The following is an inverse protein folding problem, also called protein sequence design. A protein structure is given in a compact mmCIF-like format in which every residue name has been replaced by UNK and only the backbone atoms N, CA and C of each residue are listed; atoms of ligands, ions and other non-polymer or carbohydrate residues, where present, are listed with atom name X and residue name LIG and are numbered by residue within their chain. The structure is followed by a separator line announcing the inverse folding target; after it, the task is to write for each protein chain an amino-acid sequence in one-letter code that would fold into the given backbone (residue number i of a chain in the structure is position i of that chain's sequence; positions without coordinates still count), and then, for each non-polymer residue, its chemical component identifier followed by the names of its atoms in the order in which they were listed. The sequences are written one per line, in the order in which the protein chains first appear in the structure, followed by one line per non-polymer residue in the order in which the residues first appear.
data_IF_683686019394
#
_entry.id   IF_683686019394
#
_cell.length_a   1.000
_cell.length_b   1.000
_cell.length_c   1.000
_cell.angle_alpha   90.00
_cell.angle_beta   90.00
_cell.angle_gamma   90.00
#
_symmetry.space_group_name_H-M   'P 1'
#
loop_
_entity.id
_entity.type
_entity.pdbx_description
1 polymer ?
#
# COMPACT_ATOMS: atom_id res chain seq x y z
N UNK A 1 -13.25 26.70 25.13
CA UNK A 1 -12.42 25.93 24.25
C UNK A 1 -10.70 26.39 24.17
N UNK A 2 -9.82 25.18 24.69
CA UNK A 2 -8.18 24.98 24.57
C UNK A 2 -7.96 25.40 23.24
N UNK A 3 -7.30 26.58 23.43
CA UNK A 3 -6.38 26.59 21.84
C UNK A 3 -6.13 25.86 21.16
N UNK A 4 -6.21 25.39 20.07
CA UNK A 4 -5.75 23.98 19.39
C UNK A 4 -4.31 24.17 19.24
N UNK A 5 -3.07 22.97 20.14
CA UNK A 5 -1.84 23.37 19.34
C UNK A 5 -1.26 23.71 18.31
N UNK A 6 -0.58 24.85 18.50
CA UNK A 6 -0.34 25.11 17.04
C UNK A 6 1.21 24.24 16.09
N UNK A 7 0.70 23.02 17.10
CA UNK A 7 1.84 21.55 15.79
C UNK A 7 1.32 21.06 15.62
N UNK A 8 1.95 21.02 14.28
CA UNK A 8 1.69 20.30 13.15
C UNK A 8 2.26 18.57 13.55
N UNK A 9 1.43 17.89 13.00
CA UNK A 9 1.80 15.99 13.36
C UNK A 9 2.39 15.75 11.67
N UNK A 10 3.61 15.06 11.58
CA UNK A 10 4.37 14.60 10.61
C UNK A 10 4.16 12.74 11.11
N UNK A 11 3.66 12.17 9.86
CA UNK A 11 3.90 10.81 9.59
C UNK A 11 4.49 10.23 8.57
N UNK A 12 4.83 9.11 8.49
CA UNK A 12 5.19 8.17 7.08
C UNK A 12 3.95 7.48 6.75
N UNK A 13 3.46 7.41 5.40
CA UNK A 13 2.40 6.26 5.22
C UNK A 13 3.14 5.23 3.64
N UNK A 14 3.75 4.53 4.72
CA UNK A 14 4.44 3.40 4.03
C UNK A 14 3.66 2.78 2.71
N UNK A 15 4.46 1.89 1.74
CA UNK A 15 4.00 0.96 0.76
C UNK A 15 4.12 -0.43 0.94
N UNK A 16 3.26 -1.50 0.50
CA UNK A 16 3.27 -2.65 0.72
C UNK A 16 3.34 -3.25 -1.10
N UNK A 17 3.95 -4.51 -0.66
CA UNK A 17 3.85 -5.19 -1.67
C UNK A 17 3.32 -6.57 -0.93
N UNK A 18 3.09 -7.70 -2.28
CA UNK A 18 1.81 -8.77 -1.99
C UNK A 18 2.84 -9.91 -2.37
N UNK A 19 3.89 -10.85 -1.33
CA UNK A 19 4.91 -11.60 -1.89
C UNK A 19 4.21 -12.77 -1.79
N UNK A 20 2.60 -13.01 -1.89
CA UNK A 20 1.55 -14.60 -2.33
C UNK A 20 0.14 -13.50 -2.34
N UNK A 21 -0.71 -13.63 -3.98
CA UNK A 21 -2.07 -13.36 -3.69
C UNK A 21 -2.89 -14.39 -4.05
N UNK A 22 -3.62 -15.10 -3.47
CA UNK A 22 -4.26 -16.11 -4.41
C UNK A 22 -5.93 -15.75 -4.11
N UNK A 23 -6.63 -16.27 -5.61
CA UNK A 23 -8.43 -15.44 -5.51
C UNK A 23 -8.43 -17.16 -5.04
N UNK A 24 -9.49 -17.03 -3.82
CA UNK A 24 -9.94 -18.57 -3.67
C UNK A 24 -11.06 -19.13 -4.28
N UNK A 25 -12.38 -17.91 -4.43
CA UNK A 25 -13.31 -18.00 -4.56
C UNK A 25 -14.13 -16.02 -5.08
N UNK A 26 -15.59 -16.40 -5.59
CA UNK A 26 -16.46 -15.33 -5.51
C UNK A 26 -17.44 -15.44 -4.59
N UNK A 27 -17.64 -14.05 -3.14
CA UNK A 27 -18.24 -14.53 -2.01
C UNK A 27 -19.85 -14.22 -2.47
N UNK A 28 -20.50 -14.18 -1.35
CA UNK A 28 -22.08 -13.76 -1.75
C UNK A 28 -22.20 -12.54 -1.73
N UNK A 29 -21.20 -11.35 -1.43
CA UNK A 29 -21.50 -9.72 -1.44
C UNK A 29 -20.60 -9.82 -3.19
N UNK A 30 -20.68 -10.63 -3.62
CA UNK A 30 -19.89 -10.23 -5.16
C UNK A 30 -18.63 -9.46 -5.28
N UNK A 31 -17.65 -9.65 -3.51
CA UNK A 31 -16.18 -9.16 -3.89
C UNK A 31 -15.46 -11.46 -4.35
N UNK A 32 -14.23 -10.64 -3.84
CA UNK A 32 -13.53 -12.07 -4.10
C UNK A 32 -13.19 -12.45 -2.62
N UNK A 33 -12.76 -13.60 -2.62
CA UNK A 33 -12.15 -14.39 -1.18
C UNK A 33 -10.78 -14.47 -1.72
N UNK A 34 -9.99 -13.40 -0.78
CA UNK A 34 -8.72 -13.90 -1.02
C UNK A 34 -7.45 -14.71 0.09
N UNK A 35 -6.76 -15.08 -0.18
CA UNK A 35 -5.47 -14.94 0.56
C UNK A 35 -4.25 -14.29 0.11
N UNK A 36 -3.69 -13.26 1.10
CA UNK A 36 -2.65 -12.80 0.25
C UNK A 36 -1.21 -12.32 1.93
N UNK A 37 -0.41 -12.62 1.16
CA UNK A 37 1.02 -12.55 2.12
C UNK A 37 1.42 -11.04 1.28
N UNK A 38 1.14 -9.94 2.46
CA UNK A 38 1.54 -8.34 2.74
C UNK A 38 3.26 -8.52 3.32
N UNK A 39 3.53 -7.45 2.62
CA UNK A 39 5.46 -7.15 3.42
C UNK A 39 5.27 -5.48 3.04
N UNK A 40 5.15 -4.96 4.32
CA UNK A 40 5.72 -3.30 4.52
C UNK A 40 7.39 -3.15 4.20
N UNK A 41 6.90 -1.97 2.78
CA UNK A 41 8.48 -1.51 2.14
C UNK A 41 8.84 -0.18 2.86
N UNK A 42 10.17 0.50 2.78
CA UNK A 42 10.39 1.42 3.31
C UNK A 42 10.14 2.81 2.24
N UNK A 43 9.81 2.37 1.12
CA UNK A 43 9.38 3.71 0.10
C UNK A 43 7.81 4.04 0.97
N UNK A 44 7.62 5.52 0.95
CA UNK A 44 6.68 6.25 1.91
C UNK A 44 6.56 7.40 0.98
N UNK A 45 4.62 7.83 1.26
CA UNK A 45 4.26 9.10 0.89
C UNK A 45 4.53 9.55 2.85
N UNK A 46 4.65 11.48 2.76
CA UNK A 46 4.11 11.70 4.25
C UNK A 46 3.30 12.66 4.36
N UNK A 47 2.39 12.72 4.97
CA UNK A 47 1.64 12.93 5.49
C UNK A 47 1.69 13.91 6.74
N UNK A 48 1.24 15.38 6.55
CA UNK A 48 1.51 16.27 7.65
C UNK A 48 -0.24 16.82 7.93
N UNK A 49 -0.41 16.46 9.19
CA UNK A 49 -1.42 16.97 9.77
C UNK A 49 -1.29 18.12 10.31
N UNK A 50 -1.93 19.51 9.73
CA UNK A 50 -1.73 20.99 10.10
C UNK A 50 -3.12 21.58 10.84
N UNK A 51 -2.78 21.87 12.10
CA UNK A 51 -4.68 22.42 12.35
C UNK A 51 -4.84 23.87 11.85
N UNK A 52 -5.71 23.95 11.52
CA UNK A 52 -6.11 25.33 10.66
C UNK A 52 -7.94 25.21 11.08
N UNK A 53 -8.26 26.79 11.38
CA UNK A 53 -9.66 26.95 11.80
C UNK A 53 -10.07 26.75 10.24
N UNK A 54 -11.64 26.24 10.11
CA UNK A 54 -12.44 26.27 8.96
C UNK A 54 -12.22 25.13 8.22
N UNK A 55 -13.00 24.88 7.00
CA UNK A 55 -13.33 23.59 6.56
C UNK A 55 -11.96 22.27 6.01
N UNK A 56 -12.23 21.66 5.90
CA UNK A 56 -11.30 20.06 6.09
C UNK A 56 -10.69 20.54 4.35
N UNK A 57 -9.29 20.57 4.27
CA UNK A 57 -8.75 20.70 3.11
C UNK A 57 -7.61 19.18 3.07
N UNK A 58 -7.51 19.21 2.06
CA UNK A 58 -6.13 17.87 1.28
C UNK A 58 -5.39 19.14 0.63
N UNK A 59 -4.44 19.37 0.47
CA UNK A 59 -2.85 19.59 -0.69
C UNK A 59 -2.29 18.80 -0.87
N UNK A 60 -1.84 18.61 -1.82
CA UNK A 60 -0.73 17.43 -2.29
C UNK A 60 -0.71 18.45 -4.31
N UNK A 61 0.63 18.46 -4.34
CA UNK A 61 1.30 18.93 -5.73
C UNK A 61 0.90 18.04 -6.77
N UNK A 62 1.32 16.55 -6.58
CA UNK A 62 1.49 15.61 -7.46
C UNK A 62 -0.16 15.39 -8.27
N UNK A 63 0.20 16.02 -9.97
CA UNK A 63 -1.47 15.41 -10.68
C UNK A 63 -1.81 14.18 -10.05
N UNK A 64 -3.27 14.11 -10.18
CA UNK A 64 -3.78 12.68 -10.63
C UNK A 64 -4.16 12.55 -9.04
N UNK A 65 -4.00 13.08 -8.09
CA UNK A 65 -4.43 12.77 -7.06
C UNK A 65 -5.83 13.54 -6.35
N UNK A 66 -6.56 13.24 -6.50
CA UNK A 66 -8.32 14.10 -5.75
C UNK A 66 -7.59 14.48 -4.58
N UNK A 67 -8.12 15.50 -4.64
CA UNK A 67 -8.17 16.85 -3.53
C UNK A 67 -9.81 16.38 -2.54
N UNK A 68 -10.35 16.35 -2.76
CA UNK A 68 -11.72 16.22 -2.36
C UNK A 68 -12.36 14.61 -1.48
N UNK A 69 -13.50 14.56 -1.34
CA UNK A 69 -14.44 13.44 -0.22
C UNK A 69 -14.10 12.33 -1.70
N UNK A 70 -13.73 11.80 -2.59
CA UNK A 70 -13.33 10.78 -3.36
C UNK A 70 -11.94 9.93 -3.04
N UNK A 71 -10.74 10.88 -1.73
CA UNK A 71 -9.35 10.51 -1.22
C UNK A 71 -9.85 10.04 -0.39
N UNK A 72 -9.51 8.55 0.19
CA UNK A 72 -9.57 8.08 1.18
C UNK A 72 -8.54 8.73 2.61
N UNK A 73 -7.94 9.47 2.24
CA UNK A 73 -7.22 10.97 3.24
C UNK A 73 -9.04 11.38 3.76
N UNK A 74 -9.62 12.10 3.40
CA UNK A 74 -11.00 12.05 3.20
C UNK A 74 -11.74 12.05 3.87
N UNK A 75 -12.04 10.31 3.29
CA UNK A 75 -12.87 9.10 3.65
C UNK A 75 -12.11 9.40 4.77
N UNK A 76 -10.95 8.80 5.51
CA UNK A 76 -10.55 8.44 6.84
C UNK A 76 -10.83 9.62 8.06
N UNK A 77 -10.39 10.83 7.51
CA UNK A 77 -11.16 11.53 8.21
C UNK A 77 -12.02 11.88 8.75
N UNK A 78 -13.11 11.62 7.78
CA UNK A 78 -14.84 11.49 7.77
C UNK A 78 -15.19 9.97 8.73
N UNK A 79 -14.62 9.67 8.58
CA UNK A 79 -15.10 7.94 9.52
C UNK A 79 -14.74 8.13 10.79
N UNK A 80 -13.50 8.96 11.14
CA UNK A 80 -12.91 8.88 12.24
C UNK A 80 -13.78 10.11 13.21
N UNK A 81 -14.07 11.14 12.15
CA UNK A 81 -14.95 11.88 13.11
C UNK A 81 -16.16 11.13 13.82
N UNK A 82 -16.82 10.78 12.36
CA UNK A 82 -18.57 9.99 12.93
C UNK A 82 -18.17 9.00 14.39
N UNK A 83 -17.18 8.31 14.01
CA UNK A 83 -16.58 7.28 14.82
C UNK A 83 -16.60 7.77 16.71
N UNK A 84 -16.18 8.94 16.73
CA UNK A 84 -16.20 10.17 17.80
C UNK A 84 -17.43 10.52 18.07
N UNK A 85 -18.63 10.20 17.26
CA UNK A 85 -20.06 11.00 17.33
C UNK A 85 -20.11 12.70 17.28
N UNK A 86 -18.94 12.65 16.17
CA UNK A 86 -18.94 14.11 16.17
C UNK A 86 -20.10 14.46 14.91
N UNK A 87 -20.94 15.22 14.92
CA UNK A 87 -21.69 15.84 14.04
C UNK A 87 -21.17 16.67 13.09
N UNK A 88 -21.71 17.02 11.71
CA UNK A 88 -21.28 17.52 10.66
C UNK A 88 -20.15 16.62 9.72
N UNK A 89 -19.76 18.02 9.39
CA UNK A 89 -18.31 17.77 8.15
C UNK A 89 -17.09 17.69 9.25
N UNK A 90 -16.21 16.93 8.87
CA UNK A 90 -15.01 17.18 9.54
C UNK A 90 -14.15 18.70 9.02
N UNK A 91 -13.86 19.12 10.23
CA UNK A 91 -13.34 20.60 10.50
C UNK A 91 -11.86 21.10 11.09
N UNK A 92 -11.57 22.16 11.08
CA UNK A 92 -10.26 22.41 11.70
C UNK A 92 -9.05 21.85 11.10
N UNK A 93 -8.55 21.24 10.21
CA UNK A 93 -7.39 20.58 10.37
C UNK A 93 -7.54 20.67 8.12
N UNK A 94 -5.96 20.87 8.07
CA UNK A 94 -5.66 20.52 6.66
C UNK A 94 -4.48 19.38 6.50
N UNK A 95 -4.58 18.71 5.95
CA UNK A 95 -3.48 17.30 5.49
C UNK A 95 -2.89 17.88 4.00
N UNK A 96 -1.25 18.14 4.78
CA UNK A 96 -0.16 18.12 3.34
C UNK A 96 -0.13 16.88 2.77
N UNK A 97 -0.14 16.55 1.96
CA UNK A 97 0.47 14.86 1.56
C UNK A 97 1.83 15.30 0.57
N UNK A 98 2.49 14.42 0.72
CA UNK A 98 3.76 14.73 0.10
C UNK A 98 3.87 13.34 -0.38
N UNK A 99 3.66 13.28 -1.84
CA UNK A 99 3.71 11.52 -2.52
C UNK A 99 4.71 11.67 -3.07
N UNK A 100 5.28 10.03 -2.94
CA UNK A 100 6.02 9.72 -3.53
C UNK A 100 6.21 8.23 -4.05
N UNK A 101 4.93 7.61 -3.07
CA UNK A 101 4.36 6.17 -3.84
C UNK A 101 3.79 6.32 -5.55
N UNK A 102 3.85 5.48 -6.26
CA UNK A 102 3.17 5.54 -7.65
C UNK A 102 1.96 5.45 -7.34
N UNK A 103 0.87 6.30 -8.39
CA UNK A 103 -0.62 6.19 -8.30
C UNK A 103 -1.06 4.89 -9.02
N UNK A 104 -2.07 4.10 -8.71
CA UNK A 104 -2.65 2.73 -9.20
C UNK A 104 -1.33 1.84 -9.86
N UNK A 105 -0.07 1.57 -8.67
CA UNK A 105 1.03 0.59 -8.86
C UNK A 105 0.83 -0.41 -7.90
N UNK A 106 -0.90 -1.38 -7.51
CA UNK A 106 -0.66 -1.98 -6.37
C UNK A 106 0.26 -1.96 -5.59
N UNK A 107 0.39 -0.89 -4.96
CA UNK A 107 1.43 -0.52 -3.64
C UNK A 107 0.95 -0.33 -2.68
N UNK A 108 -0.53 0.16 -2.22
CA UNK A 108 -1.13 0.27 -1.61
C UNK A 108 -1.25 1.72 -1.15
N UNK A 109 -0.50 2.76 -2.04
CA UNK A 109 -0.74 4.39 -1.25
C UNK A 109 -1.06 4.68 -0.84
N UNK A 110 -2.63 4.82 -1.52
CA UNK A 110 -3.90 5.53 -1.33
C UNK A 110 -4.34 4.66 0.24
N UNK A 111 -4.38 3.53 0.57
CA UNK A 111 -4.65 2.74 1.49
C UNK A 111 -4.14 2.83 3.11
N UNK A 112 -2.44 3.25 2.88
CA UNK A 112 -1.74 3.47 3.66
C UNK A 112 -1.53 5.07 4.02
N UNK A 113 -2.28 5.57 2.67
CA UNK A 113 -2.62 7.06 3.39
C UNK A 113 -3.49 7.35 4.32
N UNK A 114 -4.71 6.81 4.16
CA UNK A 114 -6.16 6.62 5.17
C UNK A 114 -5.27 5.81 6.34
N UNK A 115 -4.95 4.56 6.65
CA UNK A 115 -4.13 4.42 7.70
C UNK A 115 -3.32 5.10 8.54
N UNK A 116 -2.70 6.19 8.15
CA UNK A 116 -1.45 6.96 8.46
C UNK A 116 -2.28 8.35 9.02
N UNK A 117 -3.24 8.57 8.41
CA UNK A 117 -4.15 10.13 8.52
C UNK A 117 -4.84 9.43 9.89
N UNK A 118 -5.74 8.26 9.97
CA UNK A 118 -6.41 7.95 10.85
C UNK A 118 -5.47 7.98 12.34
N UNK A 119 -4.19 7.56 11.83
CA UNK A 119 -3.16 7.55 13.40
C UNK A 119 -3.23 9.06 13.94
N UNK A 120 -2.77 9.78 12.83
CA UNK A 120 -2.38 11.15 12.70
C UNK A 120 -3.22 12.13 13.55
N UNK A 121 -4.67 11.50 13.09
CA UNK A 121 -5.28 11.92 13.44
C UNK A 121 -5.99 12.09 14.89
N UNK A 122 -6.10 10.88 15.09
CA UNK A 122 -6.65 10.29 16.58
C UNK A 122 -5.50 11.13 17.95
N UNK A 123 -3.99 11.18 17.11
CA UNK A 123 -3.11 12.36 17.67
C UNK A 123 -3.37 13.20 17.70
N UNK A 124 -3.87 14.03 16.62
CA UNK A 124 -4.00 15.30 16.51
C UNK A 124 -5.11 16.01 17.78
N UNK A 125 -6.26 14.79 17.59
CA UNK A 125 -7.36 15.59 18.73
C UNK A 125 -7.33 14.77 19.81
N UNK A 126 -6.53 14.65 20.17
CA UNK A 126 -6.20 13.65 21.24
C UNK A 126 -6.92 12.74 21.94
N UNK A 127 -7.62 11.73 21.25
CA UNK A 127 -8.82 11.02 20.98
C UNK A 127 -8.23 9.50 21.88
N UNK A 128 -8.76 9.24 22.81
CA UNK A 128 -8.80 8.17 23.47
C UNK A 128 -9.34 6.86 22.44
N UNK A 129 -8.47 6.70 21.50
CA UNK A 129 -9.18 5.28 20.81
C UNK A 129 -8.41 4.08 20.98
N UNK A 130 -9.06 3.19 21.22
CA UNK A 130 -8.49 1.66 21.50
C UNK A 130 -7.89 1.21 19.87
N UNK A 131 -6.81 0.39 19.52
CA UNK A 131 -6.76 -0.02 18.75
C UNK A 131 -7.57 -0.85 17.73
N UNK A 132 -8.70 -1.87 18.09
CA UNK A 132 -9.06 -2.17 17.39
C UNK A 132 -10.65 -1.41 17.02
N UNK A 133 -10.85 -0.15 17.97
CA UNK A 133 -11.58 0.69 17.01
C UNK A 133 -11.00 1.42 15.71
N UNK A 134 -9.70 1.41 15.84
CA UNK A 134 -9.15 1.91 14.37
C UNK A 134 -9.23 1.24 13.52
N UNK A 135 -9.32 -0.15 13.40
CA UNK A 135 -8.80 -1.23 12.71
C UNK A 135 -10.40 -1.44 12.21
N UNK A 136 -11.52 -1.34 12.95
CA UNK A 136 -12.80 -1.40 12.31
C UNK A 136 -13.65 -0.35 11.43
N UNK A 137 -12.33 1.41 12.05
CA UNK A 137 -12.51 2.10 11.01
C UNK A 137 -11.93 1.98 9.47
N UNK A 138 -10.64 1.56 9.90
CA UNK A 138 -9.54 0.97 8.88
C UNK A 138 -10.22 0.06 7.71
N UNK A 139 -11.17 -0.87 8.32
CA UNK A 139 -12.28 -1.94 7.20
C UNK A 139 -12.78 -1.54 6.80
N UNK A 140 -13.37 -0.69 7.41
CA UNK A 140 -14.55 0.39 6.21
C UNK A 140 -14.31 1.07 5.06
N UNK A 141 -12.82 1.94 5.14
CA UNK A 141 -12.29 2.69 4.14
C UNK A 141 -11.71 1.63 2.79
N UNK A 142 -11.15 0.32 2.63
CA UNK A 142 -10.66 -0.59 2.22
C UNK A 142 -9.85 -1.69 2.78
N UNK A 143 -9.74 -2.78 1.94
CA UNK A 143 -9.35 -3.99 2.31
C UNK A 143 -7.75 -4.13 2.55
N UNK A 144 -7.16 -3.24 2.43
CA UNK A 144 -5.39 -3.20 2.62
C UNK A 144 -5.37 -1.83 3.62
N UNK A 145 -6.67 -1.48 4.02
CA UNK A 145 -6.30 -0.20 5.13
C UNK A 145 -5.89 -0.46 6.38
N UNK A 146 -6.46 -1.74 7.02
CA UNK A 146 -5.94 -2.61 8.44
C UNK A 146 -4.63 -3.03 8.31
N UNK A 147 -4.25 -3.66 7.27
CA UNK A 147 -2.71 -4.01 6.90
C UNK A 147 -1.50 -2.65 7.71
N UNK A 148 -1.86 -1.74 7.29
CA UNK A 148 -1.17 -0.35 7.79
C UNK A 148 -1.22 -0.14 8.62
N UNK A 149 -2.40 -0.56 9.78
CA UNK A 149 -1.85 -0.56 10.97
C UNK A 149 -1.26 -1.22 11.87
N UNK A 150 -0.94 -2.46 10.90
CA UNK A 150 -0.02 -3.36 11.50
C UNK A 150 1.30 -3.13 11.21
N UNK A 151 1.60 -3.39 9.76
CA UNK A 151 2.96 -3.41 8.73
C UNK A 151 3.50 -5.41 9.38
N UNK A 152 5.38 -4.73 8.90
CA UNK A 152 5.72 -6.14 8.80
C UNK A 152 5.32 -6.71 7.63
N UNK A 153 5.18 -8.14 8.29
CA UNK A 153 4.86 -9.25 7.08
C UNK A 153 3.61 -9.49 8.03
N UNK A 154 2.64 -10.29 7.23
CA UNK A 154 0.68 -10.70 7.75
C UNK A 154 0.18 -11.03 6.52
N UNK A 155 -0.62 -12.16 6.59
CA UNK A 155 -1.32 -12.81 5.74
C UNK A 155 -2.65 -11.74 6.10
N UNK A 156 -3.49 -11.75 5.00
CA UNK A 156 -4.50 -11.20 4.89
C UNK A 156 -5.38 -12.30 3.94
N UNK A 157 -7.13 -12.01 4.73
CA UNK A 157 -7.96 -12.86 4.68
C UNK A 157 -8.99 -12.26 4.17
N UNK A 158 -10.23 -13.19 3.85
CA UNK A 158 -11.65 -12.57 3.51
C UNK A 158 -11.26 -11.54 2.18
N UNK A 159 -11.53 -10.12 2.18
CA UNK A 159 -11.05 -9.10 0.92
C UNK A 159 -9.97 -8.86 0.76
N UNK A 160 -8.80 -9.40 2.12
CA UNK A 160 -7.59 -8.71 2.68
C UNK A 160 -7.92 -7.97 3.73
N UNK A 161 -8.78 -7.86 4.50
CA UNK A 161 -8.80 -6.95 5.14
C UNK A 161 -8.70 -7.65 6.95
N UNK A 162 -8.92 -9.05 7.08
CA UNK A 162 -8.55 -9.82 8.30
C UNK A 162 -6.90 -9.86 8.13
N UNK A 163 -6.34 -9.20 8.98
CA UNK A 163 -4.78 -9.21 8.86
C UNK A 163 -4.27 -10.06 10.38
N UNK A 164 -4.02 -10.90 9.74
CA UNK A 164 -2.76 -12.03 10.84
C UNK A 164 -1.35 -11.36 10.99
N UNK A 165 -0.73 -11.14 11.83
CA UNK A 165 0.67 -11.04 11.59
C UNK A 165 1.49 -12.27 11.66
N UNK A 166 2.40 -12.04 10.41
CA UNK A 166 3.14 -13.12 10.65
C UNK A 166 5.30 -13.09 11.09
N UNK A 167 5.54 -13.86 11.40
CA UNK A 167 6.92 -13.55 11.75
C UNK A 167 7.84 -12.76 11.01
N UNK A 168 8.28 -11.77 11.08
CA UNK A 168 9.19 -10.81 9.93
C UNK A 168 10.18 -11.49 9.39
N UNK A 169 9.97 -11.83 8.13
CA UNK A 169 11.35 -12.00 6.67
C UNK A 169 12.26 -11.24 7.37
N UNK A 170 13.15 -11.92 6.65
CA UNK A 170 14.77 -11.20 7.10
C UNK A 170 14.14 -10.41 5.84
N UNK A 171 15.60 -9.05 6.13
CA UNK A 171 15.23 -7.92 5.46
C UNK A 171 16.04 -8.60 3.97
N UNK A 172 15.29 -7.50 3.19
CA UNK A 172 15.28 -7.95 1.61
C UNK A 172 15.35 -6.43 0.86
N UNK A 173 16.43 -6.65 -0.02
CA UNK A 173 16.36 -4.77 -0.82
C UNK A 173 15.36 -5.45 -1.96
N UNK A 174 14.82 -4.13 -2.26
CA UNK A 174 13.56 -4.73 -3.35
C UNK A 174 14.18 -3.60 -4.33
N UNK A 175 14.08 -3.76 -5.63
CA UNK A 175 14.12 -3.22 -6.80
C UNK A 175 12.72 -2.84 -7.47
N UNK A 176 11.64 -2.22 -7.69
CA UNK A 176 10.38 -2.08 -8.21
C UNK A 176 10.79 -1.19 -9.71
N UNK A 177 10.06 -1.77 -10.30
CA UNK A 177 9.94 -1.26 -11.88
C UNK A 177 8.35 -0.68 -11.89
N UNK A 178 8.33 0.62 -12.29
CA UNK A 178 7.01 1.12 -12.51
C UNK A 178 7.05 1.55 -13.83
N UNK A 179 5.65 1.05 -14.79
CA UNK A 179 5.29 1.59 -16.29
C UNK A 179 4.60 2.52 -16.38
N UNK A 180 4.47 3.15 -17.20
CA UNK A 180 3.76 4.70 -17.53
C UNK A 180 2.14 4.13 -17.49
N UNK A 181 2.15 3.05 -17.25
CA UNK A 181 0.51 2.88 -16.96
C UNK A 181 -0.05 2.62 -16.01
N UNK A 182 -1.35 2.70 -14.91
CA UNK A 182 -1.53 1.81 -14.19
C UNK A 182 -2.66 1.35 -14.60
N UNK A 183 -3.15 0.14 -13.32
CA UNK A 183 -4.27 -0.90 -13.50
C UNK A 183 -5.08 -0.13 -12.34
N UNK A 184 -6.58 -0.27 -12.61
CA UNK A 184 -7.43 -0.16 -11.71
C UNK A 184 -7.67 -1.52 -10.86
N UNK A 185 -7.96 -1.67 -9.53
CA UNK A 185 -8.21 -2.80 -9.05
C UNK A 185 -9.46 -3.65 -9.35
N UNK A 186 -10.09 -2.88 -9.94
CA UNK A 186 -11.61 -3.49 -10.43
C UNK A 186 -11.46 -4.07 -11.99
N UNK A 187 -10.30 -3.28 -12.35
CA UNK A 187 -10.34 -3.88 -13.94
C UNK A 187 -9.42 -5.12 -13.88
N UNK A 188 -8.25 -5.58 -12.90
CA UNK A 188 -7.75 -6.36 -12.35
C UNK A 188 -8.84 -7.76 -12.42
N UNK A 189 -10.03 -7.81 -11.46
CA UNK A 189 -10.55 -8.51 -11.14
C UNK A 189 -11.59 -8.87 -12.08
N UNK A 190 -12.00 -8.00 -13.03
CA UNK A 190 -12.48 -8.04 -13.99
C UNK A 190 -12.18 -8.94 -15.47
N UNK A 191 -10.56 -8.57 -15.11
CA UNK A 191 -9.91 -9.41 -16.56
C UNK A 191 -9.61 -10.83 -15.41
N UNK A 192 -9.67 -10.93 -14.34
CA UNK A 192 -9.50 -12.21 -13.47
C UNK A 192 -10.80 -13.38 -14.00
N UNK A 193 -11.58 -12.37 -13.53
CA UNK A 193 -12.90 -13.21 -13.89
C UNK A 193 -13.36 -13.84 -15.01
N UNK A 194 -12.89 -13.12 -16.34
CA UNK A 194 -13.24 -13.08 -17.97
C UNK A 194 -12.39 -14.27 -17.86
N UNK A 195 -11.20 -14.07 -17.81
CA UNK A 195 -10.12 -14.76 -18.15
C UNK A 195 -10.62 -16.56 -17.70
N UNK A 196 -11.28 -16.78 -16.37
CA UNK A 196 -11.31 -17.89 -15.71
C UNK A 196 -12.85 -18.56 -16.57
N UNK A 197 -13.48 -17.59 -17.18
CA UNK A 197 -14.76 -18.31 -18.05
C UNK A 197 -14.46 -19.07 -18.90
N UNK A 198 -12.87 -17.98 -19.56
CA UNK A 198 -12.47 -19.22 -21.09
C UNK A 198 -11.31 -20.52 -20.23
N UNK A 199 -11.01 -20.10 -19.61
CA UNK A 199 -9.90 -21.39 -18.76
C UNK A 199 -10.65 -22.34 -18.18
N UNK A 200 -12.48 -22.92 -17.96
CA UNK A 200 -13.11 -23.65 -17.18
C UNK A 200 -12.58 -25.01 -17.39
N UNK A 201 -11.96 -24.98 -18.27
CA UNK A 201 -11.35 -26.76 -18.72
C UNK A 201 -9.99 -27.09 -18.09
N UNK A 202 -9.27 -25.87 -17.77
CA UNK A 202 -8.08 -26.41 -16.65
C UNK A 202 -7.95 -26.26 -15.73
N UNK A 203 -8.18 -27.17 -14.74
CA UNK A 203 -7.77 -27.18 -13.13
C UNK A 203 -6.78 -27.26 -13.00
N UNK A 204 -5.99 -26.34 -12.44
CA UNK A 204 -4.95 -25.97 -12.10
C UNK A 204 -4.97 -26.20 -10.78
N UNK A 205 -4.16 -27.64 -10.84
CA UNK A 205 -4.21 -27.87 -9.02
C UNK A 205 -3.25 -27.09 -8.63
N UNK A 206 -3.45 -26.11 -7.00
CA UNK A 206 -2.25 -25.61 -6.30
C UNK A 206 -1.47 -26.63 -5.87
N UNK A 207 -0.61 -25.91 -6.87
CA UNK A 207 1.13 -26.26 -6.47
C UNK A 207 1.55 -25.91 -5.01
N UNK A 208 1.13 -26.90 -3.88
CA UNK A 208 1.80 -26.82 -3.00
C UNK A 208 3.17 -27.31 -2.94
N UNK A 209 4.27 -26.24 -2.84
CA UNK A 209 5.63 -26.63 -2.57
C UNK A 209 5.96 -26.43 -0.75
N UNK A 210 6.15 -27.52 -0.81
CA UNK A 210 6.67 -27.35 0.46
C UNK A 210 8.43 -27.11 0.89
N UNK A 211 8.25 -25.79 1.91
CA UNK A 211 9.80 -25.44 2.00
C UNK A 211 9.63 -24.00 2.75
N UNK A 212 10.40 -23.88 3.71
CA UNK A 212 10.93 -22.37 4.41
C UNK A 212 11.12 -21.70 3.39
N UNK A 213 10.39 -20.20 3.46
CA UNK A 213 10.73 -18.61 3.12
C UNK A 213 12.23 -18.72 3.68
N UNK A 214 13.12 -18.45 2.44
CA UNK A 214 13.03 -17.96 1.29
C UNK A 214 13.34 -18.76 0.14
N UNK A 215 13.54 -20.46 0.18
CA UNK A 215 13.25 -20.73 -0.68
C UNK A 215 11.86 -21.19 -1.59
N UNK A 216 10.68 -20.53 -0.98
CA UNK A 216 9.55 -20.22 -1.93
C UNK A 216 9.72 -19.18 -2.73
N UNK A 217 10.79 -18.14 -2.39
CA UNK A 217 10.91 -16.67 -2.95
C UNK A 217 10.75 -16.57 -4.79
N UNK A 218 11.24 -17.86 -5.12
CA UNK A 218 11.53 -18.98 -6.44
C UNK A 218 10.12 -18.47 -7.18
N UNK A 219 8.86 -18.77 -6.31
CA UNK A 219 7.34 -19.08 -6.47
C UNK A 219 6.61 -18.19 -5.80
N UNK A 220 6.75 -16.97 -6.29
CA UNK A 220 5.69 -15.87 -5.30
C UNK A 220 4.73 -16.14 -6.99
N UNK A 221 3.38 -16.15 -6.35
CA UNK A 221 2.29 -16.08 -7.12
C UNK A 221 1.40 -15.11 -6.76
N UNK A 222 1.31 -14.38 -7.74
CA UNK A 222 -0.17 -13.56 -7.95
C UNK A 222 -1.70 -13.79 -8.77
N UNK A 223 -2.37 -14.17 -8.82
CA UNK A 223 -3.24 -14.91 -9.72
C UNK A 223 -3.78 -13.87 -9.84
N UNK A 224 -3.45 -12.33 -10.20
CA UNK A 224 -4.17 -11.12 -10.92
C UNK A 224 -3.10 -11.04 -11.99
N UNK A 225 -1.67 -11.49 -11.72
CA UNK A 225 -0.56 -11.32 -12.53
C UNK A 225 -0.91 -12.10 -14.00
N UNK A 226 -1.27 -13.02 -14.08
CA UNK A 226 -1.60 -13.79 -16.05
C UNK A 226 -2.43 -12.61 -16.79
N UNK A 227 -3.71 -12.23 -16.07
CA UNK A 227 -4.41 -11.30 -16.97
C UNK A 227 -3.87 -10.15 -17.53
N UNK A 228 -3.55 -9.53 -16.29
CA UNK A 228 -2.74 -8.34 -16.16
C UNK A 228 -1.86 -8.64 -17.27
N UNK A 229 -0.86 -9.31 -17.90
CA UNK A 229 0.49 -9.43 -18.22
C UNK A 229 -0.35 -10.06 -19.43
N UNK A 230 -1.63 -10.52 -19.84
CA UNK A 230 -1.87 -10.85 -21.21
C UNK A 230 -2.52 -9.54 -22.16
N UNK A 231 -3.12 -8.79 -21.19
CA UNK A 231 -3.64 -6.96 -21.98
C UNK A 231 -1.66 -6.26 -21.83
N UNK A 232 -0.86 -6.64 -20.97
CA UNK A 232 -0.15 -5.92 -20.92
C UNK A 232 1.60 -6.39 -20.58
N UNK A 233 1.99 -7.16 -21.97
CA UNK A 233 3.13 -7.86 -21.88
C UNK A 233 4.67 -7.13 -21.91
N UNK A 234 4.33 -5.97 -20.98
CA UNK A 234 5.21 -5.37 -20.15
C UNK A 234 5.34 -5.72 -18.76
N UNK A 235 4.42 -6.43 -18.25
CA UNK A 235 4.61 -6.96 -16.80
C UNK A 235 5.50 -7.95 -17.18
N UNK A 236 5.60 -8.77 -17.58
CA UNK A 236 6.40 -10.27 -17.81
C UNK A 236 7.97 -9.45 -18.44
N UNK A 237 8.01 -8.55 -19.26
CA UNK A 237 9.62 -7.92 -19.86
C UNK A 237 10.04 -7.55 -18.42
N UNK A 238 9.20 -6.75 -17.37
CA UNK A 238 9.85 -5.83 -16.38
C UNK A 238 10.12 -7.51 -15.29
N UNK A 239 9.69 -8.47 -15.11
CA UNK A 239 9.75 -9.43 -14.47
C UNK A 239 11.23 -10.18 -14.96
N UNK A 240 11.22 -10.42 -16.62
CA UNK A 240 12.52 -10.79 -16.64
C UNK A 240 13.56 -10.31 -16.85
N UNK A 241 13.48 -8.70 -16.82
CA UNK A 241 14.88 -7.59 -16.36
C UNK A 241 15.41 -7.73 -15.09
N UNK A 242 14.42 -7.94 -14.04
CA UNK A 242 14.72 -8.32 -12.91
C UNK A 242 15.45 -9.34 -12.56
N UNK A 243 15.09 -10.62 -13.42
CA UNK A 243 15.99 -11.42 -12.94
C UNK A 243 17.14 -11.65 -13.72
N UNK A 244 17.10 -10.48 -14.76
CA UNK A 244 18.48 -11.10 -15.97
C UNK A 244 19.65 -9.86 -15.14
N UNK A 245 19.29 -8.78 -14.28
CA UNK A 245 19.94 -8.42 -13.15
C UNK A 245 19.94 -9.18 -11.54
N UNK A 246 19.45 -9.82 -11.29
CA UNK A 246 20.13 -11.09 -10.37
C UNK A 246 19.06 -11.12 -9.17
N UNK A 247 18.13 -10.53 -9.78
CA UNK A 247 17.24 -11.05 -8.40
C UNK A 247 17.01 -12.36 -8.31
N UNK A 248 16.32 -12.46 -7.17
CA UNK A 248 16.38 -13.95 -6.53
C UNK A 248 14.80 -14.27 -6.96
N UNK A 249 13.48 -13.66 -6.74
CA UNK A 249 12.81 -13.31 -7.24
C UNK A 249 12.17 -11.96 -7.49
N UNK A 250 10.92 -12.62 -8.64
CA UNK A 250 10.60 -11.20 -9.24
C UNK A 250 8.76 -11.39 -9.25
N UNK A 251 8.10 -10.50 -9.35
CA UNK A 251 6.42 -10.48 -9.16
C UNK A 251 6.00 -9.47 -9.45
N UNK A 252 4.75 -9.32 -9.88
CA UNK A 252 3.76 -8.61 -9.72
C UNK A 252 2.87 -8.18 -8.37
N UNK A 253 2.76 -6.42 -8.14
CA UNK A 253 2.85 -6.56 -6.60
C UNK A 253 0.84 -6.19 -6.69
N UNK A 254 0.36 -6.87 -5.82
CA UNK A 254 -1.17 -6.72 -6.20
C UNK A 254 -2.26 -6.61 -7.34
N UNK A 255 -2.93 -6.04 -7.72
CA UNK A 255 -3.68 -5.40 -9.05
C UNK A 255 -2.46 -4.96 -9.89
N UNK A 256 -1.60 -4.91 -9.79
CA UNK A 256 -0.23 -3.92 -10.36
C UNK A 256 -0.15 -2.68 -10.80
N UNK A 257 0.17 -2.26 -11.41
CA UNK A 257 1.10 -2.59 -12.21
C UNK A 257 2.93 -2.75 -11.97
N UNK A 258 3.03 -2.52 -10.76
CA UNK A 258 4.30 -2.37 -10.36
C UNK A 258 4.52 -3.39 -10.21
N UNK A 259 6.00 -3.88 -10.57
CA UNK A 259 6.89 -5.33 -10.48
C UNK A 259 7.91 -5.20 -9.55
N UNK A 260 8.25 -6.04 -8.59
CA UNK A 260 9.17 -6.18 -8.02
C UNK A 260 10.16 -7.03 -7.78
N UNK A 261 11.49 -6.69 -7.95
CA UNK A 261 12.76 -8.00 -7.51
C UNK A 261 13.21 -7.49 -6.29
N UNK A 262 13.33 -8.57 -5.55
CA UNK A 262 13.82 -9.26 -4.35
C UNK A 262 15.44 -9.29 -4.51
N UNK A 263 16.81 -8.95 -3.59
CA UNK A 263 17.86 -9.01 -3.51
C UNK A 263 18.01 -9.21 -1.88
N UNK A 264 19.07 -9.95 -1.92
CA UNK A 264 19.65 -10.57 -0.53
C UNK A 264 20.64 -8.75 -0.26
N UNK A 265 21.28 -8.81 -0.51
CA UNK A 265 22.43 -7.29 -0.68
C UNK A 265 21.97 -6.02 -1.01
N UNK A 266 22.19 -5.04 -0.55
CA UNK A 266 22.23 -3.76 -0.88
C UNK A 266 22.69 -3.21 -2.08
N UNK A 267 24.09 -3.64 -2.12
CA UNK A 267 25.37 -3.67 -3.50
C UNK A 267 24.38 -4.32 -4.68
N UNK A 268 23.83 -5.52 -4.76
CA UNK A 268 23.50 -5.95 -5.56
C UNK A 268 21.62 -5.05 -6.35
N UNK A 269 21.45 -5.06 -5.58
CA UNK A 269 20.18 -3.98 -6.04
C UNK A 269 20.60 -2.88 -6.14
N UNK A 270 21.48 -2.01 -5.80
CA UNK A 270 21.92 -0.75 -6.52
C UNK A 270 22.53 -0.99 -7.79
N UNK A 271 23.14 -1.81 -8.31
CA UNK A 271 23.48 -2.36 -9.41
C UNK A 271 22.43 -2.83 -10.13
N UNK A 272 21.52 -3.70 -9.93
CA UNK A 272 20.23 -3.93 -10.60
C UNK A 272 20.05 -2.56 -11.35
N UNK A 273 19.42 -0.89 -10.20
CA UNK A 273 18.97 0.10 -10.38
C UNK A 273 19.45 0.48 -11.40
N UNK A 274 21.05 0.85 -11.55
CA UNK A 274 22.08 1.44 -12.44
C UNK A 274 21.48 0.49 -13.64
N UNK A 275 21.49 -1.10 -13.68
CA UNK A 275 21.36 -1.96 -14.95
C UNK A 275 19.81 -1.42 -16.00
N UNK A 276 18.95 -0.83 -14.85
CA UNK A 276 17.75 -0.91 -15.51
C UNK A 276 17.26 0.76 -15.77
N UNK A 277 18.40 1.50 -15.30
CA UNK A 277 18.21 3.22 -15.41
C UNK A 277 17.86 3.34 -17.16
N UNK A 278 16.74 4.17 -17.99
CA UNK A 278 16.91 4.17 -19.00
C UNK A 278 15.68 3.33 -19.86
N UNK A 279 15.47 2.26 -19.20
CA UNK A 279 14.65 0.94 -19.36
C UNK A 279 13.17 1.68 -20.06
N UNK A 280 12.57 3.08 -19.77
CA UNK A 280 11.60 3.29 -20.08
C UNK A 280 10.68 3.28 -18.70
N UNK A 281 10.75 2.49 -17.67
CA UNK A 281 10.78 2.32 -16.57
C UNK A 281 10.88 2.91 -15.46
N UNK A 282 10.33 3.69 -14.29
CA UNK A 282 10.55 4.41 -13.15
C UNK A 282 11.06 2.99 -12.20
N UNK A 283 12.50 3.29 -11.84
CA UNK A 283 12.94 2.50 -11.43
C UNK A 283 13.19 3.06 -9.48
N UNK A 284 12.73 2.29 -8.81
CA UNK A 284 13.03 2.69 -7.45
C UNK A 284 13.41 1.56 -6.24
N UNK A 285 14.81 1.96 -5.75
CA UNK A 285 15.33 1.17 -4.69
C UNK A 285 14.47 1.69 -3.18
N UNK A 286 14.20 0.01 -2.82
CA UNK A 286 13.46 0.31 -1.58
C UNK A 286 13.93 -1.20 -0.74
N UNK A 287 13.45 -1.04 0.42
CA UNK A 287 13.88 -2.37 1.59
C UNK A 287 12.46 -2.59 2.15
N UNK A 288 12.30 -4.19 2.76
CA UNK A 288 11.27 -4.90 3.13
C UNK A 288 11.31 -4.22 4.51
N UNK A 289 10.39 -3.92 5.48
CA UNK A 289 10.16 -3.11 6.66
C UNK A 289 10.26 -4.51 7.50
N UNK A 290 10.59 -5.08 8.67
CA UNK A 290 9.62 -5.99 9.79
C UNK A 290 9.06 -5.07 10.67
N UNK A 291 8.00 -5.71 11.60
CA UNK A 291 7.20 -4.78 12.18
C UNK A 291 7.70 -3.85 13.16
N UNK A 292 8.64 -3.95 14.16
CA UNK A 292 9.06 -3.20 14.64
C UNK A 292 10.11 -2.26 14.18
N UNK A 293 10.28 -2.03 13.34
CA UNK A 293 10.78 -0.82 12.24
C UNK A 293 9.62 -0.35 11.58
N UNK A 294 8.92 -0.75 11.07
CA UNK A 294 7.87 -0.20 10.66
C UNK A 294 7.30 1.12 11.31
N UNK A 295 6.89 0.20 12.91
CA UNK A 295 6.22 0.92 14.21
C UNK A 295 6.87 2.36 13.80
N UNK A 296 8.32 1.89 14.32
CA UNK A 296 9.14 3.36 14.52
C UNK A 296 8.82 4.00 13.52
N UNK A 297 9.05 3.58 12.19
CA UNK A 297 9.12 4.55 11.22
C UNK A 297 7.83 5.44 11.10
N UNK A 298 6.63 4.43 10.97
CA UNK A 298 5.57 5.10 10.64
C UNK A 298 4.82 5.75 12.48
N UNK A 299 5.50 5.88 13.03
CA UNK A 299 5.34 6.67 14.67
C UNK A 299 5.03 8.35 13.90
N UNK A 300 3.95 9.04 14.39
CA UNK A 300 3.66 9.97 14.30
C UNK A 300 4.63 11.26 15.12
N UNK A 301 5.20 12.04 14.72
CA UNK A 301 6.52 12.75 15.55
C UNK A 301 5.55 14.51 15.25
N UNK A 302 5.43 15.06 16.19
CA UNK A 302 5.21 16.78 16.49
C UNK A 302 6.24 17.31 15.78
N UNK A 303 5.97 18.47 15.19
CA UNK A 303 6.90 19.37 14.16
C UNK A 303 6.19 20.78 14.45
N UNK A 304 7.11 21.61 14.58
CA UNK A 304 7.10 22.98 14.59
C UNK A 304 6.27 22.99 13.48
N UNK A 305 5.25 23.75 13.22
CA UNK A 305 4.27 24.38 11.84
C UNK A 305 5.29 25.68 11.45
N UNK A 306 5.93 25.22 10.37
CA UNK A 306 6.76 26.12 9.67
C UNK A 306 6.04 27.14 9.34
N UNK A 307 6.00 28.36 9.47
CA UNK A 307 5.31 29.90 8.76
C UNK A 307 5.41 29.04 7.40
N UNK A 308 3.92 29.20 6.81
CA UNK A 308 4.15 29.31 4.99
C UNK A 308 4.70 30.80 4.83
N UNK A 309 5.26 30.71 3.85
CA UNK A 309 5.94 31.59 2.80
C UNK A 309 5.32 31.62 1.89
N UNK A 310 4.24 32.82 2.03
CA UNK A 310 3.48 32.60 0.74
C UNK A 310 4.19 33.52 -0.25
N UNK A 311 4.60 32.43 -1.47
CA UNK A 311 5.50 33.14 -2.54
C UNK A 311 4.02 33.20 -3.81
#
# INVERSE_FOLDING_TARGET
MKTASNTAIRIRAHAKINLDLRVLGTRADGFHELRTVFQAISLHDTITIVPREGPFAIECATAGVPLDRSNLIWKAAQALWRSMRREGEVCDVMVRLDKSIPLQAGLGGGSGNAAATLIALARAWRLPVRPAQLADVAATLGADVPFFLTGGTALGLGRGEEIYPLADLPRHWIVLLVPGFGVSTVDAYNWYDSDREIDRGVVREPQHVPGPWPSRAAQMINDLEPPIARRHPEIDQMKAALRRVGALAAAMSGSGSAVFGLFQRRPDAAAAVEKLAGSGWKVVLTESLGRVEYARKARPVSSRAGRVVSR
#
